data_IF_748341738116
#
_entry.id   IF_748341738116
#
_cell.length_a   1.000
_cell.length_b   1.000
_cell.length_c   1.000
_cell.angle_alpha   90.00
_cell.angle_beta   90.00
_cell.angle_gamma   90.00
#
_symmetry.space_group_name_H-M   'P 1'
#
loop_
_entity.id
_entity.type
_entity.pdbx_description
1 polymer ?
#
# COMPACT_ATOMS: atom_id res chain seq x y z
N UNK A 1 -4.11 25.48 6.57
CA UNK A 1 -4.26 24.37 6.95
C UNK A 1 -3.08 23.61 6.48
N UNK A 2 -2.07 23.69 5.78
CA UNK A 2 -1.12 23.22 5.56
C UNK A 2 -0.13 22.71 6.49
N UNK A 3 -0.03 24.41 7.43
CA UNK A 3 0.64 24.37 8.54
C UNK A 3 0.55 23.44 9.56
N UNK A 4 -0.79 22.73 10.03
CA UNK A 4 -1.02 21.81 11.01
C UNK A 4 -0.60 19.92 10.46
N UNK A 5 -0.80 19.94 9.19
CA UNK A 5 0.00 18.89 9.06
C UNK A 5 1.97 18.62 8.98
N UNK A 6 2.44 19.97 8.78
CA UNK A 6 3.61 19.88 9.37
C UNK A 6 4.36 19.78 10.52
N UNK A 7 3.28 19.99 11.47
CA UNK A 7 3.09 20.24 12.85
C UNK A 7 3.24 18.58 13.48
N UNK A 8 2.01 18.00 12.62
CA UNK A 8 1.70 16.69 13.09
C UNK A 8 2.94 15.72 12.47
N UNK A 9 3.12 15.98 11.91
CA UNK A 9 4.23 15.03 11.20
C UNK A 9 5.64 15.33 12.22
N UNK A 10 6.05 16.34 12.89
CA UNK A 10 7.15 16.59 13.32
C UNK A 10 6.93 16.20 14.70
N UNK A 11 5.31 16.26 15.26
CA UNK A 11 5.12 15.58 16.56
C UNK A 11 5.32 13.81 16.31
N UNK A 12 4.85 13.21 15.65
CA UNK A 12 5.09 12.11 15.24
C UNK A 12 6.44 11.45 14.92
N UNK A 13 7.09 12.18 14.02
CA UNK A 13 8.62 11.89 14.15
C UNK A 13 9.23 12.12 14.96
N UNK A 14 8.66 12.90 16.32
CA UNK A 14 9.51 12.81 17.70
C UNK A 14 9.22 11.65 18.27
N UNK A 15 8.03 11.39 18.65
CA UNK A 15 7.37 10.13 19.26
C UNK A 15 7.85 8.92 18.59
N UNK A 16 8.05 9.01 17.25
CA UNK A 16 9.33 7.34 16.72
C UNK A 16 10.92 7.57 17.77
N UNK A 17 11.40 8.58 18.48
CA UNK A 17 11.95 8.52 19.24
C UNK A 17 12.41 7.50 20.11
N UNK A 18 10.71 7.02 20.34
CA UNK A 18 10.51 6.22 21.93
C UNK A 18 10.34 4.56 21.32
N UNK A 19 9.14 4.84 20.25
CA UNK A 19 8.81 3.14 19.86
C UNK A 19 9.13 3.20 18.50
N UNK A 20 10.15 2.44 18.01
CA UNK A 20 10.35 1.98 16.27
C UNK A 20 9.51 1.41 16.30
N UNK A 21 8.24 0.36 16.61
CA UNK A 21 7.82 -0.58 16.16
C UNK A 21 6.20 -0.49 15.71
N UNK A 22 5.51 0.75 15.90
CA UNK A 22 4.75 1.01 15.49
C UNK A 22 4.12 1.41 14.12
N UNK A 23 3.75 0.74 13.52
CA UNK A 23 3.31 0.62 12.07
C UNK A 23 2.12 1.47 11.60
N UNK A 24 1.31 1.71 13.21
CA UNK A 24 -0.18 2.13 12.74
C UNK A 24 0.33 3.83 12.44
N UNK A 25 1.11 3.96 13.44
CA UNK A 25 2.05 5.63 12.99
C UNK A 25 2.81 5.69 11.70
N UNK A 26 3.47 4.49 11.38
CA UNK A 26 3.97 5.48 10.49
C UNK A 26 2.96 5.17 9.16
N UNK A 27 2.00 4.62 9.16
CA UNK A 27 0.85 4.79 8.15
C UNK A 27 -0.14 5.68 8.61
N UNK A 28 0.01 6.22 9.35
CA UNK A 28 -0.17 8.25 9.80
C UNK A 28 0.05 9.02 9.39
N UNK A 29 1.43 8.63 9.83
CA UNK A 29 2.56 9.99 8.36
C UNK A 29 2.52 9.44 7.13
N UNK A 30 2.10 8.01 6.32
CA UNK A 30 2.02 7.97 5.01
C UNK A 30 0.77 8.94 4.75
N UNK A 31 -0.51 8.74 5.45
CA UNK A 31 -1.60 9.57 4.58
C UNK A 31 -1.39 11.52 5.10
N UNK A 32 -0.28 11.58 6.03
CA UNK A 32 -0.01 12.92 6.21
C UNK A 32 0.90 13.52 4.53
N UNK A 33 1.85 12.88 4.57
CA UNK A 33 2.41 13.24 3.36
C UNK A 33 1.84 13.17 2.14
N UNK A 34 0.56 12.51 2.10
CA UNK A 34 -0.11 12.42 1.18
C UNK A 34 -0.95 14.03 1.10
N UNK A 35 -1.88 14.19 2.30
CA UNK A 35 -2.21 15.67 2.05
C UNK A 35 -1.97 16.52 2.01
N UNK A 36 -0.30 16.28 2.04
CA UNK A 36 0.68 17.42 1.89
C UNK A 36 1.48 17.41 0.73
N UNK A 37 0.70 16.71 -0.24
CA UNK A 37 1.20 16.54 -1.99
C UNK A 37 2.60 15.88 -1.95
N UNK A 38 3.05 15.21 -0.69
CA UNK A 38 4.80 14.82 -0.74
C UNK A 38 4.38 12.84 -1.09
N UNK A 39 4.06 13.15 -2.55
CA UNK A 39 3.76 11.58 -2.79
C UNK A 39 4.57 10.68 -2.55
N UNK A 40 5.93 10.58 -2.60
CA UNK A 40 7.29 9.65 -2.82
C UNK A 40 7.26 9.58 -1.08
N UNK A 41 7.21 10.33 -0.01
CA UNK A 41 7.38 9.94 1.01
C UNK A 41 5.89 9.37 1.68
N UNK A 42 4.94 9.61 1.08
CA UNK A 42 4.08 9.15 1.64
C UNK A 42 3.77 7.16 1.17
N UNK A 43 4.30 7.46 0.19
CA UNK A 43 4.75 5.50 -0.88
C UNK A 43 5.57 4.85 0.35
N UNK A 44 6.55 5.74 1.06
CA UNK A 44 7.87 5.20 1.49
C UNK A 44 7.25 5.04 3.34
N UNK A 45 6.85 5.79 3.37
CA UNK A 45 6.42 5.05 5.34
C UNK A 45 5.15 4.46 5.15
N UNK A 46 3.98 4.23 4.27
CA UNK A 46 3.33 2.89 3.90
C UNK A 46 4.69 1.73 4.20
N UNK A 47 4.82 1.79 2.74
CA UNK A 47 5.91 0.70 2.92
C UNK A 47 6.34 -0.07 4.28
N UNK A 48 6.78 1.20 5.02
CA UNK A 48 8.20 1.16 5.99
C UNK A 48 6.64 0.80 7.23
N UNK A 49 5.51 0.58 6.95
CA UNK A 49 4.38 0.47 7.86
C UNK A 49 4.37 -1.22 7.45
N UNK A 50 4.36 -1.78 6.17
CA UNK A 50 4.50 -3.03 5.97
C UNK A 50 5.40 -3.71 6.15
N UNK A 51 6.41 -3.02 6.10
CA UNK A 51 7.66 -4.01 6.86
C UNK A 51 7.98 -4.73 8.31
N UNK A 52 6.94 -3.79 9.34
CA UNK A 52 6.85 -4.16 10.52
C UNK A 52 5.58 -4.83 10.41
N UNK A 53 4.55 -4.74 9.39
CA UNK A 53 3.12 -5.69 9.53
C UNK A 53 3.33 -5.72 7.80
N UNK A 54 3.57 -6.92 7.58
CA UNK A 54 3.06 -7.25 6.43
C UNK A 54 1.72 -7.64 5.97
N UNK A 55 0.58 -7.33 6.67
CA UNK A 55 -0.76 -7.59 6.30
C UNK A 55 -1.41 -6.61 6.84
N UNK A 56 -1.08 -5.55 6.98
CA UNK A 56 -1.61 -4.11 7.45
C UNK A 56 -2.89 -3.73 6.43
N UNK A 57 -3.82 -4.20 6.17
CA UNK A 57 -4.61 -4.04 5.38
C UNK A 57 -4.86 -2.08 5.26
N UNK A 58 -4.39 -1.19 6.04
CA UNK A 58 -4.75 -0.03 5.53
C UNK A 58 -3.65 0.48 4.89
N UNK A 59 -2.66 -0.15 5.19
CA UNK A 59 -1.36 0.42 4.13
C UNK A 59 -1.48 -0.32 2.78
N UNK A 60 -1.65 -1.04 2.87
CA UNK A 60 -1.76 -1.98 1.37
C UNK A 60 -2.83 -1.10 0.31
N UNK A 61 -3.93 -0.97 1.01
CA UNK A 61 -5.14 -0.22 0.28
C UNK A 61 -4.70 1.24 0.02
N UNK A 62 -3.94 2.09 1.14
CA UNK A 62 -3.61 3.33 0.60
C UNK A 62 -2.66 3.04 -0.41
N UNK A 63 -1.27 2.12 -0.41
CA UNK A 63 -0.68 1.87 -2.08
C UNK A 63 -1.54 1.28 -2.63
N UNK A 64 -2.65 0.16 -2.66
CA UNK A 64 -3.58 0.19 -4.40
C UNK A 64 -4.29 1.45 -4.41
N UNK A 65 -4.67 2.53 -3.80
CA UNK A 65 -5.58 3.79 -4.10
C UNK A 65 -4.45 4.79 -5.04
N UNK A 66 -3.28 4.55 -4.42
CA UNK A 66 -2.09 5.42 -5.10
C UNK A 66 -1.72 5.13 -6.22
N UNK A 67 -1.67 3.63 -6.82
CA UNK A 67 -1.60 2.93 -7.72
C UNK A 67 -2.79 3.32 -8.79
N UNK A 68 -3.76 3.42 -8.17
CA UNK A 68 -4.65 3.73 -9.21
C UNK A 68 -4.96 5.19 -9.63
N UNK A 69 -4.07 6.10 -8.79
CA UNK A 69 -5.15 7.18 -8.97
C UNK A 69 -3.43 7.50 -10.08
N UNK A 70 -2.54 6.51 -10.56
CA UNK A 70 -1.59 6.73 -11.38
C UNK A 70 -0.19 7.02 -11.13
N UNK A 71 0.05 6.60 -9.58
CA UNK A 71 1.28 6.85 -9.18
C UNK A 71 1.95 5.46 -9.06
N UNK A 72 3.65 5.44 -9.81
CA UNK A 72 4.54 4.06 -9.62
C UNK A 72 4.80 3.55 -8.43
N UNK A 73 4.40 2.32 -8.10
CA UNK A 73 4.94 1.83 -6.99
C UNK A 73 5.44 0.56 -6.85
N UNK A 74 6.85 0.78 -6.80
CA UNK A 74 7.96 -0.04 -6.76
C UNK A 74 7.72 -1.64 -6.08
N UNK A 75 7.68 -2.55 -6.13
CA UNK A 75 7.37 -3.91 -5.59
C UNK A 75 5.71 -3.84 -5.18
N UNK A 76 4.75 -3.46 -5.49
CA UNK A 76 3.29 -3.31 -5.40
C UNK A 76 2.95 -4.68 -5.64
N UNK A 77 3.40 -5.13 -6.66
CA UNK A 77 3.31 -6.42 -7.33
C UNK A 77 3.14 -7.67 -5.86
N UNK A 78 4.35 -7.36 -5.44
CA UNK A 78 5.18 -8.36 -4.64
C UNK A 78 4.59 -8.42 -2.86
N UNK A 79 3.81 -7.17 -2.80
CA UNK A 79 3.06 -6.82 -1.42
C UNK A 79 1.76 -7.14 -1.69
N UNK A 80 0.98 -7.00 -2.78
CA UNK A 80 -0.33 -7.54 -3.28
C UNK A 80 -0.01 -9.27 -3.47
N UNK A 81 1.01 -9.88 -4.05
CA UNK A 81 1.07 -11.74 -3.78
C UNK A 81 1.25 -11.71 -2.23
N UNK A 82 1.78 -11.11 -1.65
CA UNK A 82 1.52 -11.55 0.03
C UNK A 82 0.51 -11.14 0.65
N UNK A 83 0.06 -10.52 0.21
CA UNK A 83 -1.11 -10.10 1.24
C UNK A 83 -2.48 -11.13 0.47
N UNK A 84 -2.30 -11.38 -1.10
CA UNK A 84 -3.65 -12.50 -1.61
C UNK A 84 -3.11 -13.90 -1.12
N UNK A 85 -1.67 -13.93 -0.25
CA UNK A 85 -1.98 -15.42 0.44
C UNK A 85 -2.71 -15.58 1.71
N UNK A 86 -2.62 -14.24 2.39
CA UNK A 86 -3.36 -14.14 3.55
C UNK A 86 -5.07 -13.70 3.34
N UNK A 87 -5.58 -12.94 2.31
CA UNK A 87 -7.02 -12.62 1.59
C UNK A 87 -6.80 -12.85 0.10
N UNK A 88 -7.22 -14.63 0.12
CA UNK A 88 -6.93 -15.04 -1.16
C UNK A 88 -8.62 -14.69 -1.94
N UNK A 89 -9.25 -14.15 -1.66
CA UNK A 89 -10.84 -13.74 -2.42
C UNK A 89 -10.82 -11.90 -2.16
N UNK A 90 -9.89 -11.09 -1.27
CA UNK A 90 -10.00 -10.37 -1.73
C UNK A 90 -10.46 -9.23 -2.95
N UNK A 91 -10.71 -8.67 -3.42
CA UNK A 91 -11.51 -8.47 -4.93
C UNK A 91 -10.37 -6.96 -5.22
N UNK A 92 -10.15 -6.08 -4.07
CA UNK A 92 -9.26 -5.26 -4.32
C UNK A 92 -7.68 -5.75 -5.01
N UNK A 93 -7.28 -6.23 -4.10
CA UNK A 93 -6.14 -6.77 -4.39
C UNK A 93 -6.14 -7.33 -5.62
N UNK A 94 -7.16 -8.72 -5.94
CA UNK A 94 -6.85 -9.25 -7.27
C UNK A 94 -7.01 -8.32 -8.48
N UNK A 95 -7.83 -7.43 -8.93
CA UNK A 95 -8.19 -6.35 -9.71
C UNK A 95 -6.86 -5.62 -9.71
N UNK A 96 -5.93 -5.33 -8.46
CA UNK A 96 -5.15 -4.22 -8.71
C UNK A 96 -3.66 -5.17 -9.45
N UNK A 97 -3.55 -6.42 -8.60
CA UNK A 97 -2.85 -7.56 -10.08
C UNK A 97 -3.20 -7.86 -11.22
N UNK A 98 -4.29 -8.02 -11.48
CA UNK A 98 -4.76 -8.34 -12.81
C UNK A 98 -4.42 -6.24 -13.77
N UNK A 99 -4.82 -5.63 -13.60
CA UNK A 99 -4.19 -4.49 -13.80
C UNK A 99 -2.49 -4.25 -14.07
N UNK A 100 -1.39 -4.68 -12.80
CA UNK A 100 -0.11 -4.68 -13.02
C UNK A 100 0.39 -5.47 -13.70
N UNK A 101 -0.40 -6.87 -14.05
CA UNK A 101 -0.06 -7.81 -15.37
C UNK A 101 -0.16 -7.50 -16.71
N UNK A 102 -1.82 -6.99 -16.81
CA UNK A 102 -1.97 -6.50 -18.32
C UNK A 102 -1.21 -4.80 -18.38
N UNK A 103 -0.62 -4.30 -17.52
CA UNK A 103 0.63 -3.11 -17.51
C UNK A 103 1.76 -3.83 -18.03
N UNK A 104 2.52 -5.25 -17.64
CA UNK A 104 3.33 -5.61 -17.80
C UNK A 104 3.21 -6.81 -18.84
N UNK A 105 2.47 -6.84 -19.75
CA UNK A 105 2.14 -7.79 -20.50
C UNK A 105 2.16 -9.14 -20.22
N UNK A 106 2.21 -9.11 -18.73
CA UNK A 106 2.31 -10.60 -18.31
C UNK A 106 1.44 -11.59 -18.65
N UNK A 107 0.75 -11.67 -19.65
CA UNK A 107 -0.67 -12.49 -19.76
C UNK A 107 -0.79 -14.06 -19.40
N UNK A 108 0.15 -14.59 -18.99
CA UNK A 108 0.13 -15.62 -18.24
C UNK A 108 -0.57 -15.51 -16.85
N UNK A 109 0.00 -14.92 -15.92
CA UNK A 109 -0.07 -14.70 -14.37
C UNK A 109 -1.34 -13.73 -14.33
N UNK A 110 -1.72 -12.93 -15.91
CA UNK A 110 -3.05 -12.72 -15.88
C UNK A 110 -4.15 -13.77 -15.57
N UNK A 111 -4.26 -14.25 -16.66
CA UNK A 111 -4.84 -15.57 -16.76
C UNK A 111 -5.00 -16.72 -15.63
N UNK A 112 -3.94 -16.99 -14.87
CA UNK A 112 -4.51 -17.94 -13.81
C UNK A 112 -5.01 -16.80 -12.62
N UNK A 113 -4.98 -15.92 -12.67
CA UNK A 113 -5.59 -14.77 -11.89
C UNK A 113 -6.83 -14.44 -11.90
N UNK A 114 -7.46 -14.51 -12.81
CA UNK A 114 -8.64 -14.65 -12.77
C UNK A 114 -9.10 -15.84 -13.11
N UNK A 115 -8.86 -17.11 -13.41
CA UNK A 115 -9.72 -18.49 -13.84
C UNK A 115 -9.54 -18.39 -11.68
N UNK A 116 -8.74 -18.16 -10.91
CA UNK A 116 -8.59 -18.51 -10.02
C UNK A 116 -10.07 -17.44 -9.14
N UNK A 117 -9.81 -16.44 -9.77
CA UNK A 117 -11.53 -15.60 -9.19
C UNK A 117 -12.94 -16.27 -9.69
N UNK A 118 -12.51 -16.60 -10.79
CA UNK A 118 -13.95 -17.16 -11.18
C UNK A 118 -14.39 -18.60 -10.67
N UNK A 119 -13.35 -19.46 -9.80
CA UNK A 119 -13.78 -20.71 -9.38
C UNK A 119 -13.91 -20.41 -7.74
N UNK A 120 -13.24 -19.27 -7.37
CA UNK A 120 -14.18 -18.89 -5.31
C UNK A 120 -15.00 -18.21 -5.46
N UNK A 121 -16.20 -18.84 -6.38
CA UNK A 121 -17.60 -18.73 -6.02
C UNK A 121 -18.38 -20.00 -5.42
#
# INVERSE_FOLDING_TARGET
IIGNYRYAIFFYLRAFAENQSDYELKYKVATLYYKLGQIPLAIQSAKDALSIKEDYMPAIEFLISLYNSGYEIDGLENILKKALEKYPNDKNIILTLAKIYQKNNNTTEYQKLMEKLQSSK
#
